data_IF_798043331532
#
_entry.id   IF_798043331532
#
_cell.length_a   1.000
_cell.length_b   1.000
_cell.length_c   1.000
_cell.angle_alpha   90.00
_cell.angle_beta   90.00
_cell.angle_gamma   90.00
#
_symmetry.space_group_name_H-M   'P 1'
#
loop_
_entity.id
_entity.type
_entity.pdbx_description
1 polymer ?
#
# COMPACT_ATOMS: atom_id res chain seq x y z
N UNK A 1 9.16 15.22 26.62
CA UNK A 1 7.60 14.70 26.90
C UNK A 1 8.05 13.25 25.96
N UNK A 2 8.36 12.18 26.41
CA UNK A 2 8.59 11.11 25.93
C UNK A 2 7.23 10.68 24.52
N UNK A 3 7.84 10.68 23.60
CA UNK A 3 6.70 10.19 22.13
C UNK A 3 6.55 8.57 21.59
N UNK A 4 7.51 7.83 22.62
CA UNK A 4 7.64 6.53 22.40
C UNK A 4 6.30 5.95 22.47
N UNK A 5 5.25 5.81 22.63
CA UNK A 5 4.06 4.60 22.99
C UNK A 5 4.43 3.63 23.07
N UNK A 6 4.39 3.04 24.14
CA UNK A 6 4.90 1.66 24.87
C UNK A 6 4.74 0.50 23.88
N UNK A 7 3.76 0.56 23.30
CA UNK A 7 3.95 -0.42 22.13
C UNK A 7 5.35 -0.56 21.51
N UNK A 8 5.47 0.32 21.24
CA UNK A 8 7.27 0.29 20.28
C UNK A 8 7.97 -0.42 21.08
N UNK A 9 8.35 -0.45 21.86
CA UNK A 9 9.14 -0.95 23.04
C UNK A 9 9.22 -2.84 22.28
N UNK A 10 7.90 -3.34 22.28
CA UNK A 10 7.37 -4.52 21.78
C UNK A 10 6.89 -4.64 20.56
N UNK A 11 7.36 -3.97 19.28
CA UNK A 11 6.71 -3.97 18.30
C UNK A 11 8.21 -4.72 16.92
N UNK A 12 8.01 -5.03 16.05
CA UNK A 12 9.29 -5.99 15.49
C UNK A 12 8.90 -5.34 14.18
N UNK A 13 10.12 -5.21 13.16
CA UNK A 13 9.95 -4.54 11.65
C UNK A 13 9.84 -5.77 11.09
N UNK A 14 9.16 -5.93 10.02
CA UNK A 14 8.99 -6.28 8.87
C UNK A 14 8.89 -5.55 7.36
N UNK A 15 9.31 -6.02 6.20
CA UNK A 15 9.49 -5.40 5.08
C UNK A 15 9.29 -6.00 3.52
N UNK A 16 8.39 -5.55 3.21
CA UNK A 16 7.23 -5.98 1.90
C UNK A 16 8.63 -4.84 0.73
N UNK A 17 9.13 -5.65 0.11
CA UNK A 17 10.37 -5.31 -0.95
C UNK A 17 9.65 -5.64 -2.25
N UNK A 18 9.57 -4.73 -2.81
CA UNK A 18 9.53 -4.64 -4.85
C UNK A 18 10.82 -4.99 -5.00
N UNK A 19 10.80 -5.77 -5.80
CA UNK A 19 11.75 -6.66 -6.56
C UNK A 19 12.24 -7.04 -7.89
N UNK A 20 13.28 -6.61 -8.96
CA UNK A 20 13.18 -7.06 -9.85
C UNK A 20 11.95 -5.89 -10.79
N UNK A 21 11.36 -6.20 -11.98
CA UNK A 21 10.13 -5.85 -12.70
C UNK A 21 8.78 -6.37 -11.52
N UNK A 22 8.84 -7.49 -11.44
CA UNK A 22 7.96 -8.41 -11.31
C UNK A 22 7.59 -9.04 -9.99
N UNK A 23 8.43 -8.92 -8.91
CA UNK A 23 8.53 -9.86 -7.63
C UNK A 23 8.16 -8.70 -6.46
N UNK A 24 7.54 -9.91 -5.65
CA UNK A 24 7.73 -9.33 -4.17
C UNK A 24 7.95 -10.10 -3.24
N UNK A 25 9.29 -9.50 -1.95
CA UNK A 25 9.52 -9.92 -1.24
C UNK A 25 9.15 -10.10 0.19
N UNK A 26 8.57 -10.71 1.53
CA UNK A 26 7.51 -10.71 2.22
C UNK A 26 9.02 -11.01 3.00
N UNK A 27 9.78 -10.26 3.63
CA UNK A 27 11.01 -10.41 4.95
C UNK A 27 10.52 -10.02 6.34
N UNK A 28 10.63 -11.45 6.98
CA UNK A 28 10.47 -11.00 8.18
C UNK A 28 8.81 -10.89 8.81
N UNK A 29 8.25 -11.14 7.66
CA UNK A 29 6.44 -10.93 8.24
C UNK A 29 6.14 -12.17 8.96
N UNK A 30 5.56 -11.58 9.80
CA UNK A 30 4.54 -12.62 11.11
C UNK A 30 3.85 -13.68 10.07
N UNK A 31 4.16 -14.90 10.51
CA UNK A 31 3.85 -16.02 9.69
C UNK A 31 1.89 -16.07 9.82
N UNK A 32 1.56 -16.54 10.63
CA UNK A 32 -0.04 -15.50 10.25
C UNK A 32 -0.63 -14.42 9.43
N UNK A 33 0.01 -13.56 8.95
CA UNK A 33 0.06 -12.32 8.21
C UNK A 33 0.85 -13.07 6.63
N UNK A 34 1.43 -13.79 6.73
CA UNK A 34 2.06 -14.16 5.05
C UNK A 34 1.33 -14.64 4.17
N UNK A 35 0.12 -15.69 4.43
CA UNK A 35 -0.63 -16.21 3.63
C UNK A 35 -1.95 -14.85 3.45
N UNK A 36 -2.35 -14.34 4.52
CA UNK A 36 -3.76 -12.98 4.14
C UNK A 36 -3.08 -11.83 3.10
N UNK A 37 -1.92 -11.47 3.06
CA UNK A 37 -1.01 -10.72 2.53
C UNK A 37 -0.88 -11.51 0.91
N UNK A 38 -0.67 -12.45 0.63
CA UNK A 38 -0.70 -13.26 -0.33
C UNK A 38 -1.89 -13.19 -1.01
N UNK A 39 -3.11 -13.82 -0.09
CA UNK A 39 -3.91 -13.78 -0.51
C UNK A 39 -4.85 -12.53 -0.91
N UNK A 40 -4.51 -11.42 -0.67
CA UNK A 40 -4.07 -9.72 -0.99
C UNK A 40 -3.72 -9.24 -2.20
N UNK A 41 -2.99 -10.23 -2.53
CA UNK A 41 -2.00 -9.96 -4.15
C UNK A 41 -2.75 -10.77 -4.56
N UNK A 42 -3.33 -11.71 -4.87
CA UNK A 42 -4.13 -13.03 -6.09
C UNK A 42 -5.32 -12.44 -5.90
N UNK A 43 -6.14 -11.24 -5.02
CA UNK A 43 -7.56 -10.48 -5.19
C UNK A 43 -6.97 -8.88 -6.18
N UNK A 44 -6.44 -8.78 -5.77
CA UNK A 44 -5.89 -7.45 -6.06
C UNK A 44 -5.43 -7.60 -7.43
N UNK A 45 -4.38 -8.59 -7.72
CA UNK A 45 -4.01 -8.32 -9.17
C UNK A 45 -4.27 -9.05 -10.21
N UNK A 46 -4.87 -8.33 -11.04
CA UNK A 46 -5.43 -8.26 -12.07
C UNK A 46 -4.37 -9.22 -13.22
N UNK A 47 -3.48 -9.09 -13.38
CA UNK A 47 -2.84 -9.98 -14.35
C UNK A 47 -2.47 -11.33 -13.77
N UNK A 48 -2.46 -11.53 -12.02
CA UNK A 48 -2.19 -12.71 -11.28
C UNK A 48 -1.02 -13.33 -11.22
N UNK A 49 -0.55 -14.24 -10.06
CA UNK A 49 0.67 -14.51 -9.88
C UNK A 49 1.36 -15.80 -10.17
N UNK A 50 2.26 -15.50 -10.94
CA UNK A 50 2.81 -16.31 -11.76
C UNK A 50 3.77 -17.80 -11.06
N UNK A 51 4.54 -17.19 -10.03
CA UNK A 51 5.07 -18.05 -9.47
C UNK A 51 4.47 -17.87 -7.85
N UNK A 52 3.88 -19.07 -6.71
CA UNK A 52 2.93 -18.82 -5.56
C UNK A 52 4.56 -18.41 -4.83
N UNK A 53 4.11 -18.36 -3.39
CA UNK A 53 5.45 -17.86 -2.22
C UNK A 53 5.98 -19.03 -2.22
N UNK A 54 7.46 -18.97 -2.39
CA UNK A 54 8.28 -19.80 -2.40
C UNK A 54 9.23 -18.88 -0.92
N UNK A 55 9.68 -20.25 -0.27
CA UNK A 55 10.62 -19.71 0.91
C UNK A 55 12.18 -19.42 -0.13
N UNK A 56 12.55 -18.33 0.31
CA UNK A 56 14.12 -18.02 -0.42
C UNK A 56 15.19 -16.99 1.05
N UNK A 57 16.28 -17.10 0.94
CA UNK A 57 17.19 -16.76 1.60
C UNK A 57 16.96 -17.60 2.80
N UNK A 58 17.34 -18.73 2.72
CA UNK A 58 17.42 -20.15 3.66
C UNK A 58 15.99 -19.85 4.37
N UNK A 59 15.08 -19.57 4.26
CA UNK A 59 13.35 -19.28 4.79
C UNK A 59 13.57 -18.33 5.33
N UNK A 60 14.21 -16.91 5.59
CA UNK A 60 14.15 -15.78 5.93
C UNK A 60 13.09 -14.85 5.03
N UNK A 61 12.85 -15.60 4.36
CA UNK A 61 12.07 -14.68 3.12
C UNK A 61 10.97 -15.05 2.49
N UNK A 62 9.50 -14.72 2.02
CA UNK A 62 8.83 -15.12 0.99
C UNK A 62 8.83 -14.96 -0.19
N UNK A 63 9.16 -15.30 -1.42
CA UNK A 63 9.05 -14.65 -2.28
C UNK A 63 7.72 -14.58 -3.50
N UNK A 64 7.13 -14.21 -3.90
CA UNK A 64 6.54 -14.34 -5.05
C UNK A 64 6.17 -13.68 -6.53
N UNK A 65 6.04 -14.13 -7.70
CA UNK A 65 6.99 -13.81 -9.05
C UNK A 65 5.61 -13.53 -9.52
N UNK A 66 5.16 -12.06 -10.18
CA UNK A 66 3.58 -11.84 -10.46
C UNK A 66 3.68 -11.98 -11.73
N UNK A 67 2.65 -12.49 -12.48
CA UNK A 67 2.73 -11.99 -14.07
C UNK A 67 2.83 -10.63 -14.40
N UNK A 68 3.37 -9.94 -15.69
CA UNK A 68 3.30 -8.61 -15.96
C UNK A 68 4.91 -7.96 -15.50
N UNK A 69 4.64 -6.48 -15.15
CA UNK A 69 5.74 -6.02 -14.76
C UNK A 69 5.33 -4.38 -13.86
N UNK A 70 4.38 -5.28 -13.00
CA UNK A 70 4.02 -3.95 -11.98
C UNK A 70 4.51 -3.40 -11.86
N UNK A 71 6.25 -2.79 -11.26
CA UNK A 71 7.44 -1.84 -10.98
C UNK A 71 7.65 -1.35 -11.92
N UNK A 72 7.73 -1.74 -13.36
CA UNK A 72 7.67 -0.96 -14.84
C UNK A 72 6.27 -0.54 -15.26
N UNK A 73 5.52 -1.14 -14.80
CA UNK A 73 3.91 -0.87 -15.48
C UNK A 73 3.66 0.61 -15.77
N UNK A 74 2.76 0.86 -16.85
CA UNK A 74 1.92 1.95 -17.41
C UNK A 74 0.79 2.13 -17.50
N UNK A 75 0.03 3.18 -17.47
CA UNK A 75 -1.62 2.95 -17.63
C UNK A 75 -2.09 2.05 -16.93
N UNK A 76 -3.20 1.19 -16.77
CA UNK A 76 -4.02 0.73 -16.08
C UNK A 76 -3.21 -0.60 -14.95
N UNK A 77 -2.35 -1.06 -15.75
CA UNK A 77 -1.53 -1.82 -15.04
C UNK A 77 -0.50 -1.54 -14.10
N UNK A 78 -0.38 0.03 -13.85
CA UNK A 78 -0.03 1.00 -12.78
C UNK A 78 -0.87 1.26 -11.94
N UNK A 79 -2.32 1.32 -12.08
CA UNK A 79 -3.39 1.58 -11.43
C UNK A 79 -3.52 0.55 -10.62
N UNK A 80 -3.50 -0.76 -11.30
CA UNK A 80 -4.03 -2.12 -10.60
C UNK A 80 -2.77 -2.58 -9.44
N UNK A 81 -1.60 -2.10 -9.74
CA UNK A 81 -0.28 -2.34 -8.76
C UNK A 81 -0.87 -1.23 -7.52
N UNK A 82 -0.49 -0.26 -7.98
CA UNK A 82 -0.97 1.09 -6.79
C UNK A 82 -2.36 0.40 -5.66
N UNK A 83 -3.64 0.34 -6.53
CA UNK A 83 -4.41 -0.31 -5.96
C UNK A 83 -4.12 -1.82 -5.28
N UNK A 84 -3.47 -2.99 -5.65
CA UNK A 84 -2.35 -3.76 -4.91
C UNK A 84 -1.95 -3.38 -3.47
N UNK A 85 -1.18 -2.61 -3.99
CA UNK A 85 -0.30 -2.28 -2.51
C UNK A 85 -1.23 -1.37 -1.79
N UNK A 86 -1.50 -0.36 -1.55
CA UNK A 86 -3.26 0.00 -1.35
C UNK A 86 -3.97 -1.32 -0.12
N UNK A 87 -4.14 -2.08 -0.73
CA UNK A 87 -4.90 -3.07 -0.37
C UNK A 87 -3.85 -4.03 0.30
N UNK A 88 -2.74 -4.33 0.14
CA UNK A 88 -1.75 -5.07 1.22
C UNK A 88 -1.58 -3.75 2.64
N UNK A 89 -1.52 -2.53 2.26
CA UNK A 89 -0.95 -1.68 3.56
C UNK A 89 -2.43 -1.42 4.45
N UNK A 90 -3.45 -1.91 3.57
CA UNK A 90 -5.00 -1.66 4.64
C UNK A 90 -5.00 -3.11 5.11
N UNK A 91 -4.26 -4.04 4.83
CA UNK A 91 -4.22 -5.20 5.40
C UNK A 91 -3.66 -5.43 6.45
N UNK A 92 -1.92 -5.03 6.24
CA UNK A 92 -1.39 -4.71 7.46
C UNK A 92 -1.65 -3.68 8.98
N UNK A 93 -2.40 -3.25 8.24
CA UNK A 93 -3.36 -1.67 9.05
C UNK A 93 -4.37 -2.69 10.10
N UNK A 94 -4.85 -3.64 9.54
CA UNK A 94 -6.07 -3.60 10.16
C UNK A 94 -5.67 -5.31 11.39
N UNK A 95 -4.48 -5.55 10.77
CA UNK A 95 -3.89 -6.04 11.72
C UNK A 95 -2.66 -5.64 12.92
N UNK A 96 -2.92 -4.25 13.29
CA UNK A 96 -2.01 -3.58 13.68
C UNK A 96 -0.76 -3.23 13.59
N UNK A 97 -0.13 -3.27 12.38
CA UNK A 97 1.10 -3.10 11.92
C UNK A 97 1.20 -1.83 11.10
N UNK A 98 1.72 -0.95 10.92
CA UNK A 98 1.49 0.63 10.82
C UNK A 98 3.08 0.69 9.72
N UNK A 99 2.84 1.43 8.85
CA UNK A 99 3.96 1.21 8.03
C UNK A 99 4.70 2.55 8.76
N UNK A 100 5.54 2.23 8.55
CA UNK A 100 6.75 2.96 9.38
C UNK A 100 7.93 3.76 8.17
N UNK A 101 8.10 3.19 7.50
CA UNK A 101 9.06 3.90 6.28
C UNK A 101 9.15 3.28 4.99
N UNK A 102 9.35 3.72 3.86
CA UNK A 102 9.31 3.91 2.37
C UNK A 102 10.80 4.19 2.75
N UNK A 103 11.52 3.24 1.47
CA UNK A 103 13.15 3.49 1.11
C UNK A 103 13.18 2.97 -0.37
N UNK A 104 13.53 3.20 -1.11
CA UNK A 104 14.13 2.62 -2.56
C UNK A 104 16.18 2.04 -1.76
N UNK A 105 16.16 0.92 -1.86
CA UNK A 105 17.03 0.08 -1.36
C UNK A 105 18.02 -0.36 -2.43
N UNK A 106 17.74 -0.19 -3.52
CA UNK A 106 18.29 -0.65 -5.03
C UNK A 106 17.42 0.17 -6.17
N UNK A 107 18.25 0.97 -6.62
CA UNK A 107 18.06 1.87 -8.12
C UNK A 107 17.06 1.31 -8.94
N UNK A 108 16.33 0.40 -8.65
CA UNK A 108 15.41 -0.46 -9.25
C UNK A 108 13.29 -0.07 -8.56
N UNK A 109 13.75 -0.20 -7.09
CA UNK A 109 12.36 -0.65 -6.70
C UNK A 109 12.09 -0.27 -4.67
N UNK A 110 11.30 0.49 -4.71
CA UNK A 110 10.66 0.37 -3.33
C UNK A 110 10.62 -0.48 -2.18
N UNK A 111 10.61 -0.08 -1.19
CA UNK A 111 10.61 -1.23 0.13
C UNK A 111 10.18 -0.35 1.38
N UNK A 112 9.36 -1.28 1.28
CA UNK A 112 8.04 -0.39 2.57
C UNK A 112 8.02 -1.58 3.94
N UNK A 113 8.38 -0.67 4.68
CA UNK A 113 8.78 -1.15 6.07
C UNK A 113 7.79 -1.09 7.17
N UNK A 114 7.19 -1.96 7.81
CA UNK A 114 5.99 -2.03 9.51
C UNK A 114 6.79 -2.63 10.39
N UNK A 115 6.18 -1.83 11.43
CA UNK A 115 5.83 -1.58 12.62
C UNK A 115 5.26 -2.78 13.03
N UNK A 116 5.13 -3.85 13.28
CA UNK A 116 4.00 -4.93 13.57
C UNK A 116 4.50 -5.32 15.24
N UNK A 117 3.11 -5.17 15.97
CA UNK A 117 2.85 -5.75 17.49
C UNK A 117 3.64 -7.35 17.30
N UNK A 118 4.73 -7.66 18.63
CA UNK A 118 4.65 -8.81 18.49
C UNK A 118 3.64 -9.85 18.83
N UNK A 119 2.65 -9.32 19.13
CA UNK A 119 1.69 -10.24 19.46
C UNK A 119 0.28 -9.64 18.70
N UNK A 120 -0.20 -10.20 17.57
CA UNK A 120 -1.27 -9.66 16.69
C UNK A 120 -2.62 -10.25 17.34
N UNK A 121 -3.38 -9.17 17.70
CA UNK A 121 -4.67 -8.94 17.87
C UNK A 121 -5.47 -9.39 16.91
N UNK A 122 -6.19 -9.90 17.03
CA UNK A 122 -7.55 -10.11 15.27
C UNK A 122 -8.00 -8.76 15.53
N UNK A 123 -8.21 -8.46 13.96
CA UNK A 123 -8.78 -6.61 13.43
C UNK A 123 -9.62 -6.52 14.27
N UNK A 124 -9.06 -5.06 14.92
CA UNK A 124 -9.83 -4.18 15.70
C UNK A 124 -10.87 -3.55 14.88
N UNK A 125 -12.01 -3.40 15.58
CA UNK A 125 -13.13 -2.75 14.49
C UNK A 125 -13.07 -1.60 14.15
N UNK A 126 -12.24 -0.53 15.05
CA UNK A 126 -11.91 0.46 14.67
C UNK A 126 -10.52 0.77 13.68
N UNK A 127 -9.96 -0.16 13.36
CA UNK A 127 -9.62 -0.11 12.23
C UNK A 127 -9.46 -0.22 11.16
N UNK A 128 -10.58 -1.24 11.14
CA UNK A 128 -11.80 -1.23 9.81
C UNK A 128 -12.37 -0.37 9.24
N UNK A 129 -12.57 0.51 9.71
CA UNK A 129 -12.86 2.24 9.38
C UNK A 129 -11.88 2.85 9.23
N UNK A 130 -11.45 2.71 9.18
CA UNK A 130 -9.33 3.47 8.62
C UNK A 130 -9.69 3.85 7.11
N UNK A 131 -9.79 4.72 7.00
CA UNK A 131 -9.83 4.74 5.40
C UNK A 131 -8.29 5.22 4.59
N UNK A 132 -7.93 4.86 3.80
CA UNK A 132 -6.62 4.81 3.24
C UNK A 132 -6.69 5.04 1.77
N UNK A 133 -6.15 6.41 1.26
CA UNK A 133 -6.38 6.07 -0.13
C UNK A 133 -4.93 6.31 -0.80
N UNK A 134 -4.57 6.47 -2.00
CA UNK A 134 -3.24 6.72 -2.99
C UNK A 134 -3.57 8.32 -3.68
N UNK A 135 -2.57 8.97 -3.64
CA UNK A 135 -2.46 9.94 -4.00
C UNK A 135 -1.04 10.12 -4.68
N UNK A 136 -1.13 9.83 -6.42
CA UNK A 136 0.16 9.73 -7.20
C UNK A 136 0.12 11.09 -8.34
N UNK A 137 1.48 11.01 -8.43
CA UNK A 137 1.70 12.00 -9.50
C UNK A 137 1.10 11.16 -11.25
N UNK A 138 0.49 11.67 -12.15
CA UNK A 138 0.59 11.28 -13.17
C UNK A 138 0.81 11.94 -14.44
N UNK A 139 1.22 11.31 -15.50
CA UNK A 139 1.36 11.95 -16.71
C UNK A 139 2.67 13.22 -16.06
N UNK A 140 2.85 14.53 -16.32
CA UNK A 140 2.96 15.78 -16.15
C UNK A 140 2.36 16.42 -15.30
N UNK A 141 0.87 16.68 -15.10
CA UNK A 141 0.34 18.03 -14.65
C UNK A 141 -1.04 17.30 -13.81
N UNK A 142 -0.84 16.00 -13.56
CA UNK A 142 -2.27 15.53 -12.95
C UNK A 142 -1.62 14.90 -11.96
N UNK A 143 -3.01 14.60 -11.11
CA UNK A 143 -2.66 14.44 -9.64
C UNK A 143 -3.99 13.39 -9.95
N UNK A 144 -4.15 12.16 -9.56
CA UNK A 144 -4.77 10.72 -9.47
C UNK A 144 -4.95 10.26 -7.93
N UNK A 145 -6.27 10.23 -7.92
CA UNK A 145 -6.33 9.88 -6.44
C UNK A 145 -7.29 8.46 -6.53
N UNK A 146 -6.85 7.29 -5.99
CA UNK A 146 -7.41 5.76 -6.06
C UNK A 146 -7.75 5.65 -4.40
N UNK A 147 -8.74 4.60 -4.49
CA UNK A 147 -8.90 4.14 -3.03
C UNK A 147 -9.73 4.63 -2.29
N UNK A 148 -11.00 5.57 -2.77
CA UNK A 148 -12.06 6.25 -2.26
C UNK A 148 -13.21 5.03 -2.37
N UNK A 149 -14.13 5.01 -1.05
CA UNK A 149 -14.65 4.01 -0.98
C UNK A 149 -16.24 3.46 -2.43
N UNK A 150 -15.41 2.55 -2.86
CA UNK A 150 -16.11 1.75 -4.10
C UNK A 150 -17.66 1.26 -3.19
N UNK A 151 -17.90 1.46 -1.90
CA UNK A 151 -19.21 0.41 -1.08
C UNK A 151 -20.07 2.10 -0.93
N UNK A 152 -20.73 2.54 -1.76
CA UNK A 152 -21.94 2.95 -1.68
C UNK A 152 -23.04 3.93 -2.89
N UNK A 153 -23.68 3.25 -3.46
CA UNK A 153 -24.40 4.45 -4.11
C UNK A 153 -24.88 5.80 -3.85
N UNK A 154 -24.77 5.96 -2.14
CA UNK A 154 -24.64 6.98 -1.70
C UNK A 154 -23.73 8.03 -2.27
N UNK A 155 -24.12 9.23 -2.82
CA UNK A 155 -22.89 10.60 -3.49
C UNK A 155 -21.69 10.38 -2.68
N UNK A 156 -20.70 9.91 -3.04
CA UNK A 156 -19.34 9.77 -1.92
C UNK A 156 -18.90 10.95 -1.16
N UNK A 157 -19.93 11.54 -0.46
CA UNK A 157 -19.67 12.77 0.30
C UNK A 157 -18.61 13.16 0.42
N UNK A 158 -17.98 12.05 1.36
CA UNK A 158 -16.46 12.01 2.06
C UNK A 158 -15.50 12.22 1.05
N UNK A 159 -15.28 11.50 -0.27
CA UNK A 159 -14.57 11.42 -1.13
C UNK A 159 -14.62 12.48 -1.84
N UNK A 160 -16.08 13.46 -2.24
CA UNK A 160 -15.70 14.91 -2.89
C UNK A 160 -15.37 15.67 -1.58
N UNK A 161 -15.42 15.42 -0.42
CA UNK A 161 -14.80 16.32 0.61
C UNK A 161 -13.36 16.58 0.52
N UNK A 162 -12.77 14.87 0.35
CA UNK A 162 -11.26 14.77 0.51
C UNK A 162 -11.07 15.83 -1.05
N UNK A 163 -11.43 15.30 -2.24
CA UNK A 163 -11.14 15.83 -3.44
C UNK A 163 -11.51 17.74 -3.33
N UNK A 164 -12.47 18.41 -2.27
CA UNK A 164 -12.09 19.47 -2.31
C UNK A 164 -11.16 20.12 -1.01
N UNK A 165 -10.23 19.43 -0.57
CA UNK A 165 -9.69 19.65 0.60
C UNK A 165 -8.25 19.74 -0.19
N UNK A 166 -7.98 18.65 -1.47
CA UNK A 166 -6.83 18.56 -2.32
C UNK A 166 -6.66 19.30 -3.01
N UNK A 167 -7.72 19.94 -3.75
CA UNK A 167 -7.73 21.00 -4.59
C UNK A 167 -7.71 22.52 -4.15
N UNK A 168 -8.53 22.66 -2.88
CA UNK A 168 -7.91 23.98 -2.07
C UNK A 168 -6.34 23.97 -1.99
N UNK A 169 -5.53 22.86 -1.53
CA UNK A 169 -4.50 22.84 -1.06
C UNK A 169 -3.29 22.61 -2.43
N UNK A 170 -4.00 22.63 -3.58
CA UNK A 170 -3.41 22.95 -4.67
C UNK A 170 -3.48 24.11 -5.17
N UNK A 171 -4.54 24.77 -5.11
CA UNK A 171 -4.78 26.16 -5.69
C UNK A 171 -3.67 27.29 -4.42
N UNK A 172 -3.63 26.93 -3.11
CA UNK A 172 -3.20 27.92 -2.10
C UNK A 172 -1.58 27.59 -2.49
N UNK A 173 -1.19 26.33 -2.74
CA UNK A 173 -0.02 26.25 -2.69
C UNK A 173 1.16 25.99 -3.96
N UNK A 174 0.33 25.95 -4.64
CA UNK A 174 0.82 25.54 -6.35
C UNK A 174 0.54 26.67 -7.37
N UNK A 175 1.54 27.40 -7.43
CA UNK A 175 1.38 28.77 -8.02
C UNK A 175 0.97 28.91 -9.65
N UNK A 176 0.84 27.95 -10.08
CA UNK A 176 0.06 27.67 -11.50
C UNK A 176 -0.93 27.11 -11.47
N UNK A 177 -1.96 27.01 -10.56
CA UNK A 177 -3.24 26.53 -10.22
C UNK A 177 -3.26 25.22 -10.76
N UNK A 178 -4.09 24.23 -11.10
CA UNK A 178 -4.37 22.94 -10.86
C UNK A 178 -4.91 22.73 -12.23
N UNK A 179 -4.10 21.69 -13.36
CA UNK A 179 -4.70 21.43 -14.89
C UNK A 179 -5.85 20.52 -14.60
N UNK A 180 -5.71 19.30 -13.95
CA UNK A 180 -6.80 18.43 -13.72
C UNK A 180 -6.46 17.05 -12.73
N UNK A 181 -7.30 16.88 -11.77
CA UNK A 181 -7.02 15.59 -10.80
C UNK A 181 -7.91 14.37 -11.30
N UNK A 182 -7.38 13.23 -11.61
CA UNK A 182 -8.53 12.08 -12.10
C UNK A 182 -8.91 11.18 -11.40
N UNK A 183 -9.74 10.47 -10.69
CA UNK A 183 -10.17 9.56 -10.07
C UNK A 183 -10.14 8.36 -10.47
N UNK A 184 -9.77 7.55 -9.90
CA UNK A 184 -9.75 5.98 -10.66
C UNK A 184 -10.45 4.90 -9.30
#
# INVERSE_FOLDING_TARGET
>A
VDFADESDRTSSICCLALSSSDRLQLIGFPASLTPRVVDRIRQEWSCGVQRGPEAVCNGQAVELKLHGNPWLASEQEAVDARQMLLAIVREMHRWGCRLYLSSSLKDTTDSLFFLCPRRLKPPVEQLLATEMFVLSLNRRDRLRLMGTSEQSEVEDKDCNQLMDVIRECVLNYWPKGESTIDID
#
